data_IF_929415073372
#
_entry.id   IF_929415073372
#
_cell.length_a   1.000
_cell.length_b   1.000
_cell.length_c   1.000
_cell.angle_alpha   90.00
_cell.angle_beta   90.00
_cell.angle_gamma   90.00
#
_symmetry.space_group_name_H-M   'P 1'
#
loop_
_entity.id
_entity.type
_entity.pdbx_description
1 polymer ?
#
# COMPACT_ATOMS: atom_id res chain seq x y z
N UNK A 1 -57.32 17.30 67.78
CA UNK A 1 -57.64 15.75 68.12
C UNK A 1 -56.80 14.49 67.55
N UNK A 2 -55.61 14.15 67.75
CA UNK A 2 -55.21 12.19 67.62
C UNK A 2 -55.20 12.03 66.32
N UNK A 3 -54.31 11.07 66.26
CA UNK A 3 -53.18 10.46 66.75
C UNK A 3 -52.26 9.70 65.29
N UNK A 4 -51.15 9.48 66.02
CA UNK A 4 -50.56 8.17 65.08
C UNK A 4 -49.80 8.44 63.92
N UNK A 5 -48.75 8.79 63.13
CA UNK A 5 -47.34 7.83 63.26
C UNK A 5 -48.13 6.62 62.11
N UNK A 6 -47.19 6.51 61.07
CA UNK A 6 -45.78 5.66 61.01
C UNK A 6 -45.37 5.82 59.54
N UNK A 7 -43.87 5.19 59.08
CA UNK A 7 -42.91 5.11 57.89
C UNK A 7 -43.38 4.04 57.10
N UNK A 8 -42.97 3.79 56.30
CA UNK A 8 -42.31 2.53 55.32
C UNK A 8 -42.53 2.34 53.73
N UNK A 9 -41.06 2.57 53.15
CA UNK A 9 -41.23 1.65 52.29
C UNK A 9 -41.29 2.71 51.09
N UNK A 10 -39.99 2.52 50.20
CA UNK A 10 -39.65 3.09 48.73
C UNK A 10 -39.83 1.63 48.36
N UNK A 11 -41.00 1.42 47.33
CA UNK A 11 -40.43 0.73 45.88
C UNK A 11 -40.58 1.81 44.93
N UNK A 12 -39.00 1.43 44.07
CA UNK A 12 -39.10 2.01 42.73
C UNK A 12 -39.81 1.11 41.66
N UNK A 13 -40.80 2.07 41.55
CA UNK A 13 -41.81 1.27 40.43
C UNK A 13 -40.98 1.45 39.15
N UNK A 14 -40.70 0.27 38.65
CA UNK A 14 -40.27 0.22 37.03
C UNK A 14 -41.30 0.63 36.49
N UNK A 15 -41.35 1.55 35.87
CA UNK A 15 -42.15 1.33 34.64
C UNK A 15 -41.54 0.96 33.20
N UNK A 16 -42.57 -0.28 32.68
CA UNK A 16 -42.39 -0.85 32.04
C UNK A 16 -42.71 0.28 30.91
N UNK A 17 -41.88 1.05 30.10
CA UNK A 17 -41.89 1.37 28.77
C UNK A 17 -42.24 0.09 27.30
N UNK A 18 -43.44 -0.70 27.71
CA UNK A 18 -43.57 -1.11 26.50
C UNK A 18 -44.38 -0.68 25.23
N UNK A 19 -44.07 0.56 24.71
CA UNK A 19 -44.44 1.63 23.73
C UNK A 19 -43.43 1.82 22.67
N UNK A 20 -42.29 1.23 22.32
CA UNK A 20 -41.64 1.93 21.28
C UNK A 20 -41.22 0.51 20.28
N UNK A 21 -41.43 -0.80 20.16
CA UNK A 21 -40.77 -1.82 19.04
C UNK A 21 -41.92 -2.14 18.13
N UNK A 22 -43.13 -1.41 17.93
CA UNK A 22 -43.73 -1.88 16.65
C UNK A 22 -44.55 -1.49 15.50
N UNK A 23 -43.52 -0.51 14.63
CA UNK A 23 -43.44 0.25 13.67
C UNK A 23 -42.63 0.26 12.81
N UNK A 24 -42.12 -0.92 12.60
CA UNK A 24 -41.26 -1.77 10.99
C UNK A 24 -42.10 -2.45 10.11
N UNK A 25 -43.17 -1.93 9.68
CA UNK A 25 -44.16 -2.62 8.53
C UNK A 25 -45.05 -1.89 8.02
N UNK A 26 -44.92 -0.58 7.97
CA UNK A 26 -46.30 -0.22 7.47
C UNK A 26 -45.73 1.26 6.36
N UNK A 27 -45.79 1.53 5.03
CA UNK A 27 -45.67 2.41 4.51
C UNK A 27 -46.31 3.32 4.24
N UNK A 28 -45.91 4.95 4.18
CA UNK A 28 -47.15 5.71 4.36
C UNK A 28 -47.98 5.90 2.82
N UNK A 29 -49.05 5.80 3.06
CA UNK A 29 -50.00 5.53 2.21
C UNK A 29 -49.92 7.18 1.66
N UNK A 30 -48.89 7.97 0.46
CA UNK A 30 -49.34 8.63 0.13
C UNK A 30 -48.42 9.08 -1.02
N UNK A 31 -48.19 8.49 -1.96
CA UNK A 31 -47.95 8.93 -3.36
C UNK A 31 -48.93 8.31 -4.64
N UNK A 32 -49.32 8.62 -5.73
CA UNK A 32 -49.88 8.48 -6.70
C UNK A 32 -49.67 7.43 -7.14
N UNK A 33 -50.41 6.43 -7.69
CA UNK A 33 -50.08 5.10 -8.38
C UNK A 33 -50.05 5.80 -10.14
N UNK A 34 -48.84 5.99 -10.56
CA UNK A 34 -47.78 6.13 -11.89
C UNK A 34 -47.20 5.04 -11.79
N UNK A 35 -47.53 4.27 -12.94
CA UNK A 35 -46.93 3.37 -13.75
C UNK A 35 -46.15 2.56 -12.76
N UNK A 36 -46.37 1.10 -12.67
CA UNK A 36 -45.13 -0.08 -12.73
C UNK A 36 -46.01 -1.01 -13.60
N UNK A 37 -46.82 -1.01 -14.39
CA UNK A 37 -47.70 -2.35 -15.30
C UNK A 37 -46.41 -3.20 -15.72
N UNK A 38 -45.36 -3.94 -15.45
CA UNK A 38 -44.20 -4.58 -15.89
C UNK A 38 -44.59 -5.80 -17.09
N UNK A 39 -45.41 -5.06 -18.12
CA UNK A 39 -45.81 -6.10 -18.99
C UNK A 39 -44.52 -6.46 -19.50
N UNK A 40 -44.24 -7.82 -19.46
CA UNK A 40 -42.64 -8.92 -20.29
C UNK A 40 -42.30 -8.24 -21.16
N UNK A 41 -41.55 -7.00 -21.19
CA UNK A 41 -40.77 -6.69 -22.91
C UNK A 41 -39.45 -7.85 -23.08
N UNK A 42 -39.58 -8.68 -24.20
CA UNK A 42 -38.52 -9.23 -24.86
C UNK A 42 -37.31 -8.24 -25.28
N UNK A 43 -37.20 -7.45 -24.47
CA UNK A 43 -36.59 -6.43 -25.48
C UNK A 43 -34.82 -6.24 -25.34
N UNK A 44 -34.76 -7.42 -24.59
CA UNK A 44 -33.33 -7.83 -24.78
C UNK A 44 -32.90 -8.86 -25.59
N UNK A 45 -33.01 -8.08 -26.87
CA UNK A 45 -32.33 -8.79 -28.57
C UNK A 45 -31.03 -8.51 -28.28
N UNK A 46 -30.22 -9.17 -28.43
CA UNK A 46 -29.38 -9.89 -28.66
C UNK A 46 -28.15 -9.08 -30.14
N UNK A 47 -27.88 -7.91 -30.20
CA UNK A 47 -27.84 -7.10 -31.40
C UNK A 47 -26.55 -6.83 -30.47
N UNK A 48 -26.44 -5.95 -29.17
CA UNK A 48 -25.16 -5.92 -29.06
C UNK A 48 -23.63 -6.18 -29.08
N UNK A 49 -23.92 -7.10 -29.67
CA UNK A 49 -22.64 -8.59 -29.35
C UNK A 49 -21.22 -7.81 -29.73
N UNK A 50 -21.59 -7.32 -31.01
CA UNK A 50 -20.61 -6.79 -32.33
C UNK A 50 -20.09 -5.30 -31.57
N UNK A 51 -21.44 -4.68 -30.74
CA UNK A 51 -20.48 -3.14 -29.92
C UNK A 51 -19.61 -3.65 -28.92
N UNK A 52 -20.01 -4.82 -28.46
CA UNK A 52 -19.02 -4.74 -27.02
C UNK A 52 -17.77 -5.26 -27.24
N UNK A 53 -17.19 -5.89 -28.37
CA UNK A 53 -16.32 -6.29 -28.84
C UNK A 53 -15.52 -5.79 -29.41
N UNK A 54 -15.78 -4.60 -30.00
CA UNK A 54 -15.48 -3.03 -30.25
C UNK A 54 -14.68 -2.44 -29.01
N UNK A 55 -15.01 -2.43 -28.39
CA UNK A 55 -14.67 -1.64 -27.23
C UNK A 55 -13.91 -2.54 -26.48
N UNK A 56 -13.84 -3.74 -26.35
CA UNK A 56 -12.62 -4.41 -25.97
C UNK A 56 -11.11 -4.34 -26.33
N UNK A 57 -11.30 -4.70 -27.50
CA UNK A 57 -9.69 -4.13 -27.99
C UNK A 57 -8.57 -3.22 -27.77
N UNK A 58 -9.33 -1.70 -27.65
CA UNK A 58 -8.39 -0.48 -27.62
C UNK A 58 -8.24 -0.65 -25.78
N UNK A 59 -9.02 -1.80 -25.13
CA UNK A 59 -8.40 -1.83 -23.84
C UNK A 59 -7.15 -2.94 -23.42
N UNK A 60 -7.04 -3.92 -24.33
CA UNK A 60 -5.78 -4.65 -24.11
C UNK A 60 -4.78 -4.46 -24.93
N UNK A 61 -4.61 -3.31 -25.07
CA UNK A 61 -3.05 -2.14 -25.27
C UNK A 61 -2.54 -1.72 -24.91
N UNK A 62 -3.02 -1.46 -23.44
CA UNK A 62 -2.59 -0.84 -22.65
C UNK A 62 -1.18 -1.58 -21.25
N UNK A 63 -1.24 -2.94 -22.10
CA UNK A 63 0.02 -3.78 -21.25
C UNK A 63 0.86 -3.41 -21.82
N UNK A 64 1.23 -2.88 -23.21
CA UNK A 64 3.10 -2.77 -23.40
C UNK A 64 3.58 -1.49 -23.59
N UNK A 65 4.04 -1.04 -22.62
CA UNK A 65 5.04 0.31 -22.71
C UNK A 65 6.05 0.36 -21.94
N UNK A 66 7.12 1.57 -22.12
CA UNK A 66 8.29 1.28 -21.17
C UNK A 66 8.34 1.44 -19.85
N UNK A 67 7.42 1.82 -18.96
CA UNK A 67 6.38 1.77 -17.49
C UNK A 67 5.80 0.49 -17.63
N UNK A 68 5.24 -0.66 -17.93
CA UNK A 68 4.48 -1.64 -17.81
C UNK A 68 5.53 -2.61 -16.39
N UNK A 69 4.40 -2.95 -15.76
CA UNK A 69 4.61 -3.78 -14.52
C UNK A 69 4.16 -5.22 -15.13
N UNK A 70 3.87 -5.43 -16.54
CA UNK A 70 3.14 -5.93 -16.87
C UNK A 70 3.83 -7.30 -17.88
N UNK A 71 4.98 -6.24 -18.74
CA UNK A 71 6.02 -6.80 -19.46
C UNK A 71 7.47 -6.42 -18.54
N UNK A 72 7.82 -7.58 -17.74
CA UNK A 72 8.90 -7.92 -16.72
C UNK A 72 10.00 -7.69 -17.77
N UNK A 73 11.51 -7.44 -17.33
CA UNK A 73 12.12 -7.74 -18.12
C UNK A 73 13.84 -7.98 -16.41
N UNK A 74 13.29 -8.04 -15.41
CA UNK A 74 13.73 -8.58 -14.28
C UNK A 74 13.33 -9.43 -13.42
N UNK A 75 13.83 -10.34 -12.83
CA UNK A 75 13.12 -11.44 -11.93
C UNK A 75 12.10 -11.17 -10.95
N UNK A 76 12.65 -9.86 -10.04
CA UNK A 76 12.07 -9.35 -9.42
C UNK A 76 10.11 -8.57 -10.21
N UNK A 77 10.65 -8.18 -11.07
CA UNK A 77 9.11 -7.89 -12.17
C UNK A 77 8.36 -8.80 -12.36
N UNK A 78 9.17 -10.29 -12.72
CA UNK A 78 8.43 -11.54 -13.46
C UNK A 78 7.69 -12.02 -12.19
N UNK A 79 8.03 -11.97 -11.11
CA UNK A 79 7.25 -12.55 -9.99
C UNK A 79 6.15 -11.63 -9.45
N UNK A 80 6.17 -10.39 -9.31
CA UNK A 80 5.22 -9.38 -9.27
C UNK A 80 3.88 -9.52 -10.75
N UNK A 81 4.66 -9.44 -12.18
CA UNK A 81 3.94 -9.71 -13.13
C UNK A 81 2.98 -11.77 -12.89
N UNK A 82 3.49 -12.80 -12.46
CA UNK A 82 3.14 -13.45 -12.13
C UNK A 82 2.05 -13.39 -11.34
N UNK A 83 2.19 -12.98 -9.78
CA UNK A 83 1.40 -12.83 -8.66
C UNK A 83 0.16 -11.88 -9.49
N UNK A 84 0.26 -11.25 -10.34
CA UNK A 84 -1.31 -10.46 -10.90
C UNK A 84 -1.68 -11.09 -11.90
N UNK A 85 -1.39 -11.97 -12.52
CA UNK A 85 -2.21 -12.76 -14.01
C UNK A 85 -2.98 -13.94 -13.23
N UNK A 86 -2.33 -14.20 -11.94
CA UNK A 86 -2.76 -15.53 -11.29
C UNK A 86 -4.33 -14.86 -10.37
N UNK A 87 -3.60 -13.74 -9.65
CA UNK A 87 -4.78 -12.69 -8.96
C UNK A 87 -6.05 -12.38 -10.04
N UNK A 88 -5.53 -11.80 -10.96
CA UNK A 88 -6.39 -11.45 -11.99
C UNK A 88 -7.74 -12.64 -12.42
N UNK A 89 -6.94 -13.93 -13.14
CA UNK A 89 -7.50 -15.05 -13.13
C UNK A 89 -8.28 -15.45 -11.85
N UNK A 90 -8.17 -15.74 -10.84
CA UNK A 90 -8.80 -15.73 -9.85
C UNK A 90 -10.47 -15.29 -9.62
N UNK A 91 -9.54 -13.56 -9.75
CA UNK A 91 -11.17 -12.70 -9.28
C UNK A 91 -11.94 -12.97 -10.09
N UNK A 92 -11.59 -13.27 -11.67
CA UNK A 92 -12.32 -13.03 -12.91
C UNK A 92 -13.10 -14.29 -12.59
N UNK A 93 -12.52 -15.53 -12.31
CA UNK A 93 -13.42 -16.85 -11.67
C UNK A 93 -13.98 -16.43 -10.59
N UNK A 94 -14.18 -16.04 -9.64
CA UNK A 94 -15.42 -16.00 -8.68
C UNK A 94 -15.98 -14.81 -8.96
N UNK A 95 -16.01 -13.81 -9.73
CA UNK A 95 -16.77 -12.88 -10.00
C UNK A 95 -17.70 -13.05 -11.05
N UNK A 96 -17.51 -14.89 -12.00
CA UNK A 96 -17.98 -15.13 -12.78
C UNK A 96 -19.17 -16.08 -12.00
N UNK A 97 -18.55 -17.00 -10.97
CA UNK A 97 -19.58 -17.93 -10.24
C UNK A 97 -20.39 -17.41 -9.07
N UNK A 98 -19.90 -16.01 -8.46
CA UNK A 98 -21.37 -15.21 -8.33
C UNK A 98 -22.08 -14.87 -9.21
N UNK A 99 -21.83 -14.02 -9.81
CA UNK A 99 -22.39 -13.50 -11.09
C UNK A 99 -23.58 -14.82 -11.70
N UNK A 100 -23.09 -16.12 -12.20
CA UNK A 100 -24.01 -17.24 -12.23
C UNK A 100 -24.49 -17.37 -11.50
N UNK A 101 -24.71 -17.62 -10.05
CA UNK A 101 -25.31 -17.78 -8.82
C UNK A 101 -26.53 -16.57 -8.81
N UNK A 102 -26.65 -15.40 -9.03
CA UNK A 102 -26.74 -14.41 -8.53
C UNK A 102 -27.93 -14.56 -10.04
N UNK A 103 -27.37 -14.68 -10.95
CA UNK A 103 -28.66 -15.08 -12.49
C UNK A 103 -29.55 -16.31 -12.55
N UNK A 104 -29.10 -17.32 -11.86
CA UNK A 104 -29.84 -18.54 -11.46
C UNK A 104 -30.90 -17.87 -10.35
N UNK A 105 -30.42 -17.26 -8.95
CA UNK A 105 -31.54 -16.79 -8.12
C UNK A 105 -32.25 -16.21 -8.61
N UNK A 106 -32.25 -15.13 -9.46
CA UNK A 106 -32.97 -14.23 -9.94
C UNK A 106 -33.84 -15.16 -10.77
N UNK A 107 -33.53 -16.12 -11.78
CA UNK A 107 -34.00 -16.78 -12.45
C UNK A 107 -35.15 -17.60 -11.91
N UNK A 108 -34.93 -18.32 -10.67
CA UNK A 108 -35.70 -19.03 -9.64
C UNK A 108 -36.82 -18.37 -8.85
N UNK A 109 -36.55 -17.21 -8.71
CA UNK A 109 -37.63 -16.23 -7.58
C UNK A 109 -38.90 -16.32 -8.40
N UNK A 110 -39.37 -16.46 -9.99
CA UNK A 110 -40.64 -16.63 -10.22
C UNK A 110 -41.10 -17.87 -10.19
N UNK A 111 -40.42 -19.07 -9.67
CA UNK A 111 -41.20 -20.27 -9.53
C UNK A 111 -41.56 -20.91 -8.00
N UNK A 112 -40.66 -19.81 -7.18
CA UNK A 112 -40.85 -20.30 -5.60
C UNK A 112 -42.22 -19.54 -5.23
N UNK A 113 -43.41 -20.45 -4.91
CA UNK A 113 -44.28 -19.56 -3.99
C UNK A 113 -43.75 -19.73 -2.49
N UNK A 114 -44.32 -18.21 -2.37
CA UNK A 114 -44.38 -17.31 -1.44
C UNK A 114 -44.91 -18.42 -0.03
N UNK A 115 -43.99 -19.01 0.95
CA UNK A 115 -44.54 -20.14 1.94
C UNK A 115 -43.95 -20.90 2.21
N UNK A 116 -42.47 -21.31 1.56
CA UNK A 116 -41.54 -22.35 2.03
C UNK A 116 -40.70 -22.11 3.45
N UNK A 117 -40.52 -22.44 4.30
CA UNK A 117 -39.52 -22.45 5.23
C UNK A 117 -38.39 -22.70 5.18
N UNK A 118 -37.11 -22.18 5.23
CA UNK A 118 -36.03 -22.40 4.38
C UNK A 118 -35.74 -23.65 5.04
N UNK A 119 -35.18 -24.49 4.58
CA UNK A 119 -34.26 -26.17 5.45
C UNK A 119 -33.31 -24.81 6.50
N UNK A 120 -33.40 -25.22 8.13
CA UNK A 120 -31.84 -24.71 8.60
C UNK A 120 -30.93 -25.27 8.51
N UNK A 121 -30.97 -26.56 8.28
CA UNK A 121 -29.58 -27.31 7.66
C UNK A 121 -28.68 -26.91 6.32
N UNK A 122 -29.33 -26.61 5.15
CA UNK A 122 -29.51 -26.12 4.12
C UNK A 122 -28.82 -24.71 4.07
N UNK A 123 -29.39 -23.93 5.22
CA UNK A 123 -29.05 -22.54 5.08
C UNK A 123 -27.33 -22.44 6.50
N UNK A 124 -27.61 -23.76 7.50
CA UNK A 124 -26.27 -23.81 7.94
C UNK A 124 -25.21 -24.31 6.81
N UNK A 125 -25.48 -25.07 6.07
CA UNK A 125 -24.19 -25.31 4.93
C UNK A 125 -23.99 -24.39 4.56
N UNK A 126 -24.38 -23.43 3.66
CA UNK A 126 -24.15 -22.20 2.78
C UNK A 126 -23.62 -21.08 3.45
N UNK A 127 -23.73 -21.14 4.74
CA UNK A 127 -22.91 -19.94 5.53
C UNK A 127 -22.17 -20.58 5.92
N UNK A 128 -21.87 -21.71 6.93
CA UNK A 128 -20.77 -22.44 7.78
C UNK A 128 -19.59 -23.03 6.10
N UNK A 129 -20.09 -23.49 5.15
CA UNK A 129 -19.54 -24.15 4.30
C UNK A 129 -18.97 -23.05 3.29
N UNK A 130 -20.12 -22.77 2.45
CA UNK A 130 -19.14 -21.55 1.46
C UNK A 130 -19.54 -20.31 1.85
N UNK A 131 -19.98 -19.61 2.65
CA UNK A 131 -19.50 -18.43 3.65
C UNK A 131 -18.46 -18.60 3.94
N UNK A 132 -18.14 -19.21 5.42
CA UNK A 132 -17.16 -19.35 6.25
C UNK A 132 -15.99 -19.62 6.15
N UNK A 133 -16.26 -21.14 5.42
CA UNK A 133 -15.29 -22.48 5.52
C UNK A 133 -14.19 -22.25 3.68
N UNK A 134 -15.06 -22.06 3.31
CA UNK A 134 -14.26 -21.60 1.73
C UNK A 134 -13.63 -20.63 1.77
N UNK A 135 -13.78 -19.00 2.38
CA UNK A 135 -13.26 -17.56 2.40
C UNK A 135 -12.30 -18.09 3.05
N UNK A 136 -12.65 -18.75 4.51
CA UNK A 136 -11.39 -18.91 5.43
C UNK A 136 -10.47 -19.97 4.96
N UNK A 137 -10.46 -21.10 3.91
CA UNK A 137 -9.39 -21.96 3.41
C UNK A 137 -8.77 -21.19 2.28
N UNK A 138 -9.66 -20.16 1.39
CA UNK A 138 -9.14 -19.23 0.35
C UNK A 138 -7.95 -17.92 0.64
N UNK A 139 -8.48 -17.55 1.69
CA UNK A 139 -7.32 -16.50 2.50
C UNK A 139 -6.49 -17.54 3.54
N UNK A 140 -6.41 -18.56 3.72
CA UNK A 140 -5.30 -18.92 4.25
C UNK A 140 -4.02 -19.43 3.46
N UNK A 141 -5.11 -19.95 2.53
CA UNK A 141 -3.89 -20.39 0.93
C UNK A 141 -3.52 -19.27 0.43
N UNK A 142 -4.16 -18.01 0.60
CA UNK A 142 -3.44 -16.74 -0.23
C UNK A 142 -2.29 -16.46 0.47
N UNK A 143 -2.67 -16.16 2.05
CA UNK A 143 -1.66 -15.52 3.15
C UNK A 143 -0.35 -16.29 3.24
N UNK A 144 -0.43 -18.07 2.54
CA UNK A 144 0.89 -19.09 3.15
C UNK A 144 1.37 -18.47 1.74
N UNK A 145 0.97 -18.22 0.63
CA UNK A 145 1.39 -17.85 -0.45
C UNK A 145 1.96 -16.81 -0.73
N UNK A 146 1.32 -15.91 0.19
CA UNK A 146 2.29 -14.05 0.12
C UNK A 146 3.13 -14.59 1.02
N UNK A 147 3.32 -15.22 2.13
CA UNK A 147 4.09 -14.89 3.21
C UNK A 147 5.60 -15.93 2.24
N UNK A 148 5.55 -17.13 1.75
CA UNK A 148 6.63 -18.04 0.73
C UNK A 148 6.96 -17.01 -0.16
N UNK A 149 6.22 -16.37 -0.71
CA UNK A 149 6.83 -15.67 -2.05
C UNK A 149 7.64 -14.21 -1.57
N UNK A 150 7.13 -13.69 -0.68
CA UNK A 150 8.02 -12.70 -0.11
C UNK A 150 9.69 -12.55 0.52
N UNK A 151 9.57 -14.41 1.62
CA UNK A 151 11.11 -14.84 1.80
C UNK A 151 11.99 -14.68 0.55
N UNK A 152 11.31 -14.94 -0.72
CA UNK A 152 12.01 -14.79 -1.78
C UNK A 152 13.02 -13.67 -2.62
N UNK A 153 12.39 -12.42 -1.46
CA UNK A 153 12.71 -11.40 -2.25
C UNK A 153 13.67 -10.55 -1.74
N UNK A 154 13.75 -10.72 -0.62
CA UNK A 154 14.76 -10.41 0.55
C UNK A 154 16.15 -10.29 0.23
N UNK A 155 16.82 -9.04 0.19
CA UNK A 155 18.08 -8.88 -0.43
C UNK A 155 19.14 -9.57 0.60
N UNK A 156 20.03 -10.34 0.19
CA UNK A 156 21.52 -10.82 0.87
C UNK A 156 22.71 -10.34 0.24
N UNK A 157 23.66 -9.52 1.30
CA UNK A 157 24.86 -9.44 0.96
C UNK A 157 25.91 -10.54 0.37
N UNK A 158 26.14 -10.64 -0.71
CA UNK A 158 26.81 -11.75 -1.77
C UNK A 158 27.40 -11.02 -2.11
N UNK A 159 28.43 -9.48 -1.68
CA UNK A 159 29.18 -9.11 -2.94
C UNK A 159 28.83 -8.59 -4.11
N UNK A 160 27.56 -8.42 -4.18
CA UNK A 160 26.56 -7.92 -5.59
C UNK A 160 27.35 -5.98 -6.21
N UNK A 161 26.84 -6.05 -6.81
CA UNK A 161 27.55 -4.48 -7.57
C UNK A 161 26.70 -3.24 -6.71
N UNK A 162 27.20 -2.69 -5.98
CA UNK A 162 26.99 -1.46 -4.81
C UNK A 162 26.89 -0.08 -5.96
N UNK A 163 25.53 0.46 -5.80
CA UNK A 163 25.18 1.85 -6.91
C UNK A 163 24.90 2.68 -5.27
N UNK A 164 25.22 3.92 -5.68
CA UNK A 164 24.22 4.74 -4.28
C UNK A 164 23.38 5.63 -5.55
N UNK A 165 22.42 6.23 -4.83
CA UNK A 165 21.16 7.00 -6.13
C UNK A 165 20.47 7.65 -4.44
N UNK A 166 21.15 8.98 -5.45
CA UNK A 166 20.60 9.90 -4.24
C UNK A 166 19.00 10.82 -4.83
N UNK A 167 18.40 11.28 -4.15
CA UNK A 167 17.32 11.73 -4.61
C UNK A 167 17.43 12.98 -3.92
N UNK A 168 17.13 14.50 -5.01
CA UNK A 168 16.71 15.74 -4.57
C UNK A 168 15.67 16.09 -5.91
N UNK A 169 15.12 17.48 -5.36
CA UNK A 169 13.49 18.08 -6.41
C UNK A 169 14.49 18.55 -7.34
N UNK A 170 14.62 18.15 -8.47
CA UNK A 170 13.51 16.91 -9.15
C UNK A 170 14.39 15.86 -10.23
N UNK A 171 15.37 15.16 -9.67
CA UNK A 171 16.68 14.77 -10.05
C UNK A 171 17.16 13.48 -9.32
N UNK A 172 17.65 12.58 -10.03
CA UNK A 172 18.75 11.39 -9.64
C UNK A 172 19.83 11.40 -9.71
N UNK A 173 20.48 11.49 -8.79
CA UNK A 173 21.81 11.40 -8.73
C UNK A 173 22.71 10.20 -8.95
N UNK A 174 23.60 9.44 -9.71
CA UNK A 174 24.06 8.28 -9.26
C UNK A 174 25.65 8.15 -8.83
N UNK A 175 26.07 7.26 -8.02
CA UNK A 175 27.62 6.88 -8.16
C UNK A 175 27.75 5.83 -8.25
N UNK A 176 28.50 5.30 -9.11
CA UNK A 176 28.85 3.55 -9.15
C UNK A 176 30.26 3.35 -9.75
N UNK A 177 31.14 2.16 -9.55
CA UNK A 177 32.19 1.90 -10.74
C UNK A 177 32.14 1.81 -11.82
N UNK A 178 32.76 3.06 -11.96
CA UNK A 178 33.19 3.38 -13.76
C UNK A 178 34.01 1.99 -14.06
N UNK A 179 34.80 2.31 -15.55
CA UNK A 179 35.89 2.12 -15.89
C UNK A 179 37.04 2.01 -14.96
N UNK A 180 37.53 0.76 -14.93
CA UNK A 180 39.02 0.42 -13.73
C UNK A 180 38.27 0.77 -12.53
N UNK A 181 37.49 0.56 -12.24
CA UNK A 181 37.00 0.52 -10.72
C UNK A 181 37.01 1.95 -9.78
N UNK A 182 37.21 3.11 -10.95
CA UNK A 182 37.01 4.41 -10.32
C UNK A 182 35.27 4.88 -9.75
N UNK A 183 34.85 5.38 -8.79
CA UNK A 183 33.45 5.61 -8.60
C UNK A 183 33.09 7.58 -9.76
N UNK A 184 32.46 6.60 -10.65
CA UNK A 184 32.02 7.78 -11.23
C UNK A 184 30.42 8.18 -11.11
N UNK A 185 29.92 9.63 -11.05
CA UNK A 185 29.44 9.95 -10.71
C UNK A 185 28.58 10.83 -11.78
N UNK A 186 27.03 10.08 -12.27
CA UNK A 186 25.77 10.49 -13.07
C UNK A 186 24.64 10.75 -12.92
N UNK A 187 24.15 11.79 -14.00
CA UNK A 187 22.95 12.68 -13.16
C UNK A 187 21.65 11.77 -14.25
N UNK A 188 20.57 11.67 -13.63
CA UNK A 188 19.30 10.87 -14.22
C UNK A 188 19.44 9.49 -15.38
N UNK A 189 21.13 8.79 -15.37
CA UNK A 189 21.15 7.97 -16.04
C UNK A 189 22.21 7.26 -14.90
N UNK A 190 21.89 5.62 -15.03
CA UNK A 190 21.97 4.58 -13.89
C UNK A 190 22.50 3.52 -14.95
N UNK A 191 24.34 3.27 -15.07
CA UNK A 191 24.73 1.90 -15.85
C UNK A 191 24.74 0.99 -15.21
N UNK A 192 24.02 0.19 -15.64
CA UNK A 192 24.53 -1.62 -14.83
C UNK A 192 24.93 -2.70 -15.57
N UNK A 193 25.68 -3.70 -15.50
CA UNK A 193 25.63 -5.24 -15.98
C UNK A 193 24.05 -5.02 -16.23
N UNK A 194 23.87 -6.22 -17.39
CA UNK A 194 22.69 -7.11 -17.51
C UNK A 194 23.19 -8.61 -17.19
N UNK A 195 22.27 -9.40 -16.85
CA UNK A 195 22.24 -10.78 -16.38
C UNK A 195 23.24 -11.03 -14.85
N UNK A 196 23.61 -9.80 -14.25
CA UNK A 196 23.73 -9.78 -12.94
C UNK A 196 23.01 -9.34 -12.08
N UNK A 197 22.93 -9.11 -10.96
CA UNK A 197 22.27 -8.63 -9.65
C UNK A 197 23.08 -7.04 -9.52
N UNK A 198 22.34 -6.23 -9.23
CA UNK A 198 23.15 -5.10 -8.42
C UNK A 198 22.36 -4.59 -7.63
N UNK A 199 22.60 -3.79 -6.71
CA UNK A 199 22.01 -2.91 -5.37
C UNK A 199 22.06 -1.44 -5.31
N UNK A 200 21.06 -0.71 -5.22
CA UNK A 200 20.80 0.34 -4.77
C UNK A 200 20.90 1.38 -3.77
N UNK A 201 21.60 1.40 -3.32
CA UNK A 201 21.92 2.18 -1.75
C UNK A 201 21.18 3.56 -2.21
N UNK A 202 19.90 3.70 -1.40
CA UNK A 202 18.91 4.69 -1.88
C UNK A 202 18.58 6.25 -0.76
N UNK A 203 19.18 6.99 -0.92
CA UNK A 203 18.71 8.19 0.15
C UNK A 203 18.23 9.13 -0.41
N UNK A 204 17.48 10.42 0.68
CA UNK A 204 17.22 11.58 -0.04
C UNK A 204 18.13 12.97 0.71
N UNK A 205 18.34 14.14 -0.33
CA UNK A 205 18.51 15.23 0.41
C UNK A 205 17.86 15.87 0.99
N UNK A 206 16.47 15.80 0.58
CA UNK A 206 15.57 16.73 0.72
C UNK A 206 14.10 16.23 1.58
N UNK A 207 13.19 15.64 0.63
CA UNK A 207 11.63 15.32 0.69
C UNK A 207 12.11 13.44 0.24
N UNK A 208 10.89 13.09 0.82
CA UNK A 208 10.57 11.23 0.75
C UNK A 208 10.00 11.46 -0.86
N UNK A 209 11.73 10.63 -1.96
CA UNK A 209 11.06 10.09 -2.67
C UNK A 209 11.14 8.84 -2.90
N UNK A 210 10.81 8.02 -4.51
CA UNK A 210 10.58 6.32 -4.52
C UNK A 210 11.02 6.13 -5.64
N UNK A 211 12.23 5.30 -5.44
CA UNK A 211 12.81 4.95 -6.54
C UNK A 211 12.27 3.74 -7.33
N UNK A 212 11.42 3.92 -8.79
CA UNK A 212 11.21 2.80 -9.32
C UNK A 212 11.49 2.83 -10.80
N UNK A 213 11.60 1.16 -10.81
CA UNK A 213 11.88 0.81 -12.71
C UNK A 213 10.81 -0.43 -12.83
N UNK A 214 9.85 -0.42 -13.03
CA UNK A 214 8.63 -0.89 -13.35
C UNK A 214 9.18 -1.96 -13.99
N UNK A 215 9.93 -2.54 -14.98
CA UNK A 215 10.31 -3.27 -15.83
C UNK A 215 11.12 -4.09 -14.90
N UNK A 216 11.50 -3.80 -13.78
CA UNK A 216 12.58 -4.52 -13.54
C UNK A 216 12.44 -4.94 -12.04
N UNK A 217 11.38 -4.38 -11.29
CA UNK A 217 10.87 -4.59 -10.02
C UNK A 217 9.90 -3.95 -9.09
N UNK A 218 10.34 -4.06 -7.66
CA UNK A 218 9.07 -3.27 -7.22
C UNK A 218 10.02 -1.36 -7.10
N UNK A 219 9.34 -0.86 -6.45
CA UNK A 219 9.41 0.74 -5.58
C UNK A 219 10.20 0.33 -4.27
N UNK A 220 11.03 1.23 -4.01
CA UNK A 220 11.98 1.35 -2.86
C UNK A 220 12.02 2.86 -2.73
N UNK A 221 11.40 3.72 -1.26
CA UNK A 221 11.93 4.88 -1.06
C UNK A 221 12.56 5.30 -0.81
N UNK A 222 13.24 6.27 -0.92
CA UNK A 222 14.55 7.15 -0.46
C UNK A 222 14.22 8.33 0.46
N UNK A 223 14.46 8.18 1.36
CA UNK A 223 14.52 8.71 2.91
C UNK A 223 15.13 9.69 3.39
N UNK A 224 15.38 10.75 3.56
CA UNK A 224 16.37 11.67 4.43
C UNK A 224 16.68 11.08 5.47
N UNK A 225 18.26 11.00 5.73
CA UNK A 225 18.63 10.49 7.02
C UNK A 225 18.27 8.98 6.95
N UNK A 226 18.52 8.28 5.94
CA UNK A 226 18.35 6.73 6.14
C UNK A 226 17.91 6.21 5.07
N UNK A 227 19.12 5.24 5.09
CA UNK A 227 19.71 4.43 3.26
C UNK A 227 19.07 3.14 3.57
N UNK A 228 18.20 2.85 2.66
CA UNK A 228 16.93 1.08 2.14
C UNK A 228 18.56 0.97 0.83
N UNK A 229 18.45 -0.22 0.77
CA UNK A 229 18.96 -1.31 0.08
C UNK A 229 17.76 -1.77 -1.09
N UNK A 230 18.00 -1.89 -2.39
CA UNK A 230 17.13 -1.96 -3.16
C UNK A 230 17.76 -3.07 -3.93
N UNK A 231 17.62 -4.54 -4.03
CA UNK A 231 18.40 -4.71 -5.25
C UNK A 231 17.44 -5.38 -6.29
N UNK A 232 17.77 -5.56 -7.57
CA UNK A 232 17.05 -5.25 -9.06
C UNK A 232 18.10 -6.24 -9.90
N UNK A 233 17.63 -6.65 -11.05
CA UNK A 233 18.83 -7.24 -12.05
C UNK A 233 17.74 -6.68 -13.39
N UNK A 234 18.51 -6.47 -14.29
CA UNK A 234 18.00 -7.05 -15.75
C UNK A 234 18.69 -8.10 -16.47
N UNK A 235 17.53 -8.62 -17.04
CA UNK A 235 17.78 -10.03 -17.94
C UNK A 235 18.13 -9.78 -18.85
N UNK A 236 18.47 -8.67 -19.50
CA UNK A 236 18.91 -8.66 -21.34
C UNK A 236 19.48 -6.62 -20.77
N UNK A 237 20.44 -7.19 -22.00
CA UNK A 237 21.06 -5.02 -22.17
C UNK A 237 19.47 -4.74 -23.07
N UNK A 238 19.76 -3.25 -22.30
CA UNK A 238 18.65 -2.53 -22.70
C UNK A 238 18.67 -0.86 -22.18
N UNK A 239 17.48 -0.24 -22.67
CA UNK A 239 17.04 0.84 -22.28
C UNK A 239 15.73 0.94 -20.78
N UNK A 240 16.03 0.60 -19.89
CA UNK A 240 14.36 0.88 -18.96
C UNK A 240 14.69 1.98 -18.48
N UNK A 241 13.07 2.35 -18.74
CA UNK A 241 12.40 3.87 -17.66
C UNK A 241 12.23 3.77 -16.07
N UNK A 242 13.34 5.07 -15.16
CA UNK A 242 12.28 5.11 -14.01
C UNK A 242 12.20 6.39 -13.95
N UNK A 243 10.87 6.45 -12.56
CA UNK A 243 10.60 7.25 -12.27
C UNK A 243 10.41 7.47 -10.73
N UNK A 244 9.85 8.80 -10.11
CA UNK A 244 10.37 9.02 -8.48
C UNK A 244 8.18 8.39 -8.82
N UNK A 245 8.55 7.38 -8.00
CA UNK A 245 6.99 6.91 -7.61
C UNK A 245 6.38 7.07 -6.49
N UNK A 246 6.76 8.27 -5.45
CA UNK A 246 6.09 9.44 -4.33
C UNK A 246 6.25 10.49 -4.14
N UNK A 247 5.00 11.37 -4.10
CA UNK A 247 4.78 12.78 -4.26
C UNK A 247 5.79 13.59 -3.57
N UNK A 248 6.91 14.36 -4.72
CA UNK A 248 7.47 15.06 -3.79
C UNK A 248 7.49 16.29 -4.34
N UNK A 249 6.74 16.81 -4.61
CA UNK A 249 6.45 18.17 -5.18
C UNK A 249 6.29 18.89 -6.26
N UNK A 250 5.85 20.15 -6.78
CA UNK A 250 5.60 20.40 -7.93
C UNK A 250 6.52 19.50 -9.76
N UNK A 251 7.75 19.46 -9.42
CA UNK A 251 8.26 18.73 -10.47
C UNK A 251 7.76 17.10 -10.30
N UNK A 252 6.78 16.44 -9.63
CA UNK A 252 6.69 15.33 -9.26
C UNK A 252 6.42 14.32 -10.59
N UNK A 253 5.55 15.09 -11.24
CA UNK A 253 5.40 13.94 -12.64
C UNK A 253 6.56 14.20 -13.70
N UNK A 254 7.50 14.99 -13.74
CA UNK A 254 8.78 14.41 -14.75
C UNK A 254 9.75 14.17 -13.95
N UNK A 255 10.02 13.88 -13.00
CA UNK A 255 11.06 13.28 -12.00
C UNK A 255 11.35 12.01 -12.65
N UNK A 256 12.13 11.71 -13.28
CA UNK A 256 12.47 10.73 -13.81
C UNK A 256 13.94 10.39 -14.50
N UNK A 257 14.33 8.88 -14.75
CA UNK A 257 15.35 8.83 -15.15
C UNK A 257 15.53 7.10 -15.98
N UNK A 258 16.83 7.05 -16.43
CA UNK A 258 16.99 5.96 -17.23
C UNK A 258 18.22 5.14 -16.62
N UNK A 259 17.68 3.61 -16.68
CA UNK A 259 18.65 2.82 -16.35
C UNK A 259 19.24 1.86 -17.87
N UNK A 260 20.52 2.44 -18.09
CA UNK A 260 20.93 1.43 -18.93
C UNK A 260 21.62 0.22 -18.40
N UNK A 261 21.28 -0.99 -19.17
CA UNK A 261 21.77 -2.47 -19.27
C UNK A 261 22.61 -2.32 -19.88
N UNK A 262 23.77 -2.40 -19.79
CA UNK A 262 24.94 -3.05 -20.89
C UNK A 262 25.22 -4.37 -20.63
N UNK A 263 26.04 -4.85 -21.72
CA UNK A 263 26.18 -6.81 -22.09
C UNK A 263 27.74 -6.78 -21.38
N UNK A 264 27.76 -7.45 -20.23
CA UNK A 264 28.93 -7.19 -19.53
C UNK A 264 30.14 -7.72 -20.10
N UNK A 265 30.22 -9.13 -21.35
CA UNK A 265 30.89 -9.14 -22.16
C UNK A 265 31.36 -7.62 -23.48
N UNK A 266 30.54 -6.93 -23.50
CA UNK A 266 30.69 -6.33 -24.84
C UNK A 266 31.54 -4.77 -24.31
N UNK A 267 31.65 -3.70 -24.90
CA UNK A 267 32.34 -2.61 -24.88
C UNK A 267 31.72 -2.08 -23.65
N UNK A 268 32.58 -1.50 -22.69
CA UNK A 268 31.25 -0.43 -21.78
C UNK A 268 30.74 0.30 -22.16
N UNK A 269 30.09 0.96 -21.54
CA UNK A 269 29.27 2.35 -22.49
C UNK A 269 30.01 3.69 -21.68
N UNK A 270 30.34 4.38 -22.41
CA UNK A 270 30.70 5.87 -22.18
C UNK A 270 29.97 5.92 -21.12
N UNK A 271 30.38 6.44 -19.87
CA UNK A 271 29.93 6.66 -18.49
C UNK A 271 29.68 8.28 -18.78
N UNK A 272 28.75 9.03 -19.58
CA UNK A 272 28.33 10.39 -20.01
C UNK A 272 28.53 10.70 -18.48
N UNK A 273 29.34 11.68 -17.58
CA UNK A 273 29.59 12.25 -16.30
C UNK A 273 29.08 13.75 -16.85
N UNK A 274 27.61 14.28 -17.09
CA UNK A 274 27.30 15.51 -17.05
C UNK A 274 28.29 16.51 -15.84
N UNK A 275 29.78 16.68 -15.78
CA UNK A 275 30.71 17.63 -15.32
C UNK A 275 29.79 19.09 -15.72
N UNK A 276 28.60 19.44 -15.80
CA UNK A 276 28.53 21.03 -15.97
C UNK A 276 28.60 21.69 -15.08
N UNK A 277 29.79 22.31 -14.22
CA UNK A 277 29.44 23.34 -13.34
C UNK A 277 28.58 23.39 -12.15
N UNK A 278 28.86 22.48 -11.27
CA UNK A 278 28.61 22.59 -9.68
C UNK A 278 29.55 22.12 -9.28
N UNK A 279 30.29 22.91 -8.14
CA UNK A 279 31.35 22.38 -7.83
C UNK A 279 31.65 21.52 -6.37
N UNK A 280 32.59 20.59 -6.13
CA UNK A 280 32.93 20.17 -4.85
C UNK A 280 32.45 20.08 -3.91
N UNK A 281 32.02 18.92 -3.67
CA UNK A 281 31.93 18.53 -2.37
C UNK A 281 32.12 17.05 -1.91
N UNK A 282 33.03 16.57 -1.56
CA UNK A 282 33.62 15.10 -0.87
C UNK A 282 32.20 14.37 -0.02
N UNK A 283 31.91 13.09 -0.68
CA UNK A 283 30.79 12.54 -0.11
C UNK A 283 31.98 11.37 1.29
N UNK A 284 31.64 11.91 1.91
CA UNK A 284 32.78 10.55 3.57
C UNK A 284 32.71 9.28 3.15
N UNK A 285 33.15 8.34 3.90
CA UNK A 285 32.54 6.74 3.70
C UNK A 285 31.17 6.22 4.23
N UNK A 286 30.37 6.04 3.57
CA UNK A 286 29.15 5.45 4.33
C UNK A 286 29.69 4.33 5.47
N UNK A 287 29.72 4.52 6.91
CA UNK A 287 30.04 3.77 7.92
C UNK A 287 28.22 3.19 8.34
N UNK A 288 28.05 2.14 8.04
CA UNK A 288 27.05 1.03 8.65
C UNK A 288 27.10 1.29 9.85
N UNK A 289 26.63 2.02 10.46
CA UNK A 289 26.32 2.40 12.27
C UNK A 289 25.24 1.37 12.55
N UNK A 290 25.44 0.14 12.86
CA UNK A 290 24.32 -0.82 13.84
C UNK A 290 23.76 0.37 15.50
N UNK A 291 22.24 -0.01 15.27
CA UNK A 291 22.14 1.33 16.17
C UNK A 291 21.98 0.40 17.59
N UNK A 292 22.57 0.72 18.68
CA UNK A 292 22.51 0.27 20.06
C UNK A 292 21.55 1.03 20.81
N UNK A 293 20.77 0.14 21.46
CA UNK A 293 19.09 0.76 22.70
C UNK A 293 19.73 1.87 23.58
N UNK A 294 19.43 2.87 23.20
CA UNK A 294 19.54 3.94 24.14
C UNK A 294 19.16 3.69 25.75
N UNK A 295 19.72 3.36 26.26
CA UNK A 295 19.25 3.45 28.00
C UNK A 295 19.94 4.38 28.60
N UNK A 296 20.05 5.56 29.00
CA UNK A 296 19.93 6.28 30.10
C UNK A 296 19.07 7.54 29.70
N UNK A 297 17.99 7.50 30.31
CA UNK A 297 17.32 8.67 30.79
C UNK A 297 16.52 8.48 31.96
N UNK A 298 16.97 8.59 33.44
CA UNK A 298 16.18 8.72 34.55
C UNK A 298 17.32 9.44 35.35
N UNK A 299 17.45 10.26 35.27
CA UNK A 299 18.05 11.41 37.25
C UNK A 299 17.33 12.14 37.83
N UNK A 300 17.19 12.48 38.82
CA UNK A 300 16.40 13.31 39.65
C UNK A 300 17.08 14.90 39.72
N UNK A 301 16.16 15.87 39.74
CA UNK A 301 16.87 17.13 39.72
C UNK A 301 16.86 17.88 41.50
N UNK A 302 17.88 18.28 41.85
CA UNK A 302 18.05 19.23 42.68
C UNK A 302 17.82 20.39 42.54
N UNK A 303 17.74 21.44 43.50
CA UNK A 303 17.51 22.92 43.63
C UNK A 303 18.09 24.10 43.29
N UNK A 304 17.75 25.05 43.15
CA UNK A 304 18.12 26.36 42.96
C UNK A 304 18.58 27.32 43.66
N UNK A 305 19.79 28.02 43.46
CA UNK A 305 20.10 28.87 44.80
C UNK A 305 19.44 30.46 44.44
N UNK A 306 19.01 30.93 45.26
CA UNK A 306 18.49 32.74 45.62
C UNK A 306 19.52 33.18 45.69
N UNK A 307 19.51 34.47 45.38
CA UNK A 307 20.79 35.79 45.52
C UNK A 307 20.05 36.84 46.78
N UNK A 308 20.94 36.77 47.39
CA UNK A 308 21.11 38.02 48.68
C UNK A 308 20.17 39.61 48.20
N UNK A 309 20.00 40.11 49.42
CA UNK A 309 20.17 41.64 49.43
C UNK A 309 19.07 41.89 50.50
N UNK A 310 20.26 42.75 51.72
CA UNK A 310 20.20 43.54 52.75
C UNK A 310 19.39 43.51 54.28
N UNK A 311 20.26 43.68 54.64
CA UNK A 311 20.00 44.11 56.62
C UNK A 311 19.18 45.84 56.35
N UNK A 312 19.12 45.92 57.92
CA UNK A 312 19.28 45.42 59.09
C UNK A 312 17.90 45.90 59.91
N UNK A 313 17.74 45.73 61.29
CA UNK A 313 17.50 46.36 62.80
C UNK A 313 16.69 46.09 63.80
N UNK A 314 17.11 45.18 64.74
CA UNK A 314 16.83 44.88 65.63
C UNK A 314 15.89 44.43 66.48
N UNK A 315 15.32 43.30 67.50
CA UNK A 315 14.33 42.65 68.42
C UNK A 315 13.74 43.14 69.34
N UNK A 316 12.47 42.12 69.31
CA UNK A 316 11.58 42.08 71.03
C UNK A 316 10.70 41.13 70.16
N UNK A 317 10.42 40.10 71.88
CA UNK A 317 9.52 39.43 72.43
C UNK A 317 8.25 39.59 72.29
N UNK A 318 7.22 38.29 72.89
CA UNK A 318 6.11 38.24 72.31
C UNK A 318 4.57 37.94 73.05
N UNK A 319 3.65 37.19 72.53
CA UNK A 319 2.31 36.75 72.74
C UNK A 319 1.55 37.51 72.51
N UNK A 320 0.07 36.64 72.60
CA UNK A 320 -0.31 35.31 73.40
C UNK A 320 -0.31 34.15 72.66
#
# INVERSE_FOLDING_TARGET
MQRMAREGDLALGVAEGDMLLDRVGQPPALLPRIFLTHRRSPLFRIHGHKSAALLAVPLLAACNGPLSTLNPAGPAAQHGARLWWVMLAGSALITLLVGVMLVLAMRHRGEGGIGRAPDPARERHWIMGWGLGFSLTVLTALLTFALWTGERIITRDDGTLQVQAEAEQWGWTFTQPGPGGAPVRTEGILYVPAGRPFDVALTSQDVIHSFWVPQLGGKMDAIPGHQNVHRLSADRPGIYEGLCAEFCGLGHATMRFTVVAYDPDGPLPAFESQLADTATSPVPPAEVRAAEPDSDRLEPGEPTPEQSATDPTDPEEPRP
#
